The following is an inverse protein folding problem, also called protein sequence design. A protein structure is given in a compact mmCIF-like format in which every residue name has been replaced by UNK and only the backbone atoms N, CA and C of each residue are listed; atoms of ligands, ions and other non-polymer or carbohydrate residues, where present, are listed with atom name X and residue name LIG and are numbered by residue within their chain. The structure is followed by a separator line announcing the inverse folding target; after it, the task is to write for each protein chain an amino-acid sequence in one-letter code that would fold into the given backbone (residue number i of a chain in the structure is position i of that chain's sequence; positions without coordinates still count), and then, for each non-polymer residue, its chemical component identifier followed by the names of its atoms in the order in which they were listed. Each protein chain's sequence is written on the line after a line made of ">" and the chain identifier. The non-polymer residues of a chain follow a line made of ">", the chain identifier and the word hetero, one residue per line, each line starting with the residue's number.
data_IF_010558296629
#
_entry.id   IF_010558296629
#
_cell.length_a   1.000
_cell.length_b   1.000
_cell.length_c   1.000
_cell.angle_alpha   90.00
_cell.angle_beta   90.00
_cell.angle_gamma   90.00
#
_symmetry.space_group_name_H-M   'P 1'
#
loop_
_entity.id
_entity.type
_entity.pdbx_description
1 polymer ?
#
# COMPACT_ATOMS: atom_id res chain seq x y z
N UNK A 1 52.04 -48.92 -62.53
CA UNK A 1 50.82 -48.37 -63.48
C UNK A 1 49.83 -48.53 -62.29
N UNK A 2 49.19 -46.85 -62.58
CA UNK A 2 48.75 -46.55 -63.22
C UNK A 2 47.43 -46.10 -62.77
N UNK A 3 46.69 -45.30 -62.34
CA UNK A 3 46.63 -43.49 -62.95
C UNK A 3 45.99 -43.11 -61.80
N UNK A 4 46.44 -41.42 -62.42
CA UNK A 4 45.84 -40.55 -61.49
C UNK A 4 45.11 -39.94 -62.46
N UNK A 5 43.72 -39.82 -61.92
CA UNK A 5 42.33 -38.75 -62.23
C UNK A 5 42.65 -37.51 -62.04
N UNK A 6 43.08 -36.30 -63.00
CA UNK A 6 43.13 -35.20 -62.11
C UNK A 6 41.48 -34.55 -62.77
N UNK A 7 40.24 -34.59 -61.97
CA UNK A 7 39.23 -34.15 -62.22
C UNK A 7 39.10 -32.56 -61.89
N UNK A 8 39.22 -30.95 -63.42
CA UNK A 8 39.36 -29.95 -63.28
C UNK A 8 37.90 -29.60 -62.72
N UNK A 9 38.19 -29.19 -61.89
CA UNK A 9 37.03 -28.28 -61.15
C UNK A 9 36.72 -26.68 -62.14
N UNK A 10 35.69 -26.47 -62.84
CA UNK A 10 35.02 -25.52 -63.93
C UNK A 10 35.03 -24.42 -62.96
N UNK A 11 35.53 -23.68 -62.57
CA UNK A 11 35.32 -22.23 -62.35
C UNK A 11 34.48 -20.98 -62.87
N UNK A 12 33.25 -21.28 -63.43
CA UNK A 12 32.35 -20.52 -63.88
C UNK A 12 32.28 -19.58 -62.65
N UNK A 13 33.07 -18.44 -62.88
CA UNK A 13 32.95 -17.06 -62.12
C UNK A 13 31.42 -16.18 -62.11
N UNK A 14 30.66 -17.03 -61.28
CA UNK A 14 29.33 -16.03 -61.24
C UNK A 14 30.54 -15.29 -59.78
N UNK A 15 30.69 -13.57 -60.03
CA UNK A 15 31.52 -12.74 -59.28
C UNK A 15 29.55 -11.98 -58.69
N UNK A 16 29.08 -12.88 -57.72
CA UNK A 16 28.56 -12.44 -56.27
C UNK A 16 29.96 -11.94 -56.00
N UNK A 17 29.96 -10.42 -55.97
CA UNK A 17 30.85 -9.42 -54.91
C UNK A 17 31.07 -9.98 -53.71
N UNK A 18 32.21 -10.47 -53.70
CA UNK A 18 33.07 -10.99 -52.04
C UNK A 18 32.89 -10.11 -51.46
N UNK A 19 31.87 -10.05 -50.02
CA UNK A 19 31.83 -8.59 -48.98
C UNK A 19 33.26 -8.64 -48.67
N UNK A 20 33.71 -9.64 -48.33
CA UNK A 20 35.55 -9.65 -48.31
C UNK A 20 36.39 -8.83 -48.69
N UNK A 21 35.88 -8.65 -50.11
CA UNK A 21 37.77 -8.43 -50.88
C UNK A 21 37.58 -6.57 -50.75
N UNK A 22 36.21 -5.93 -50.42
CA UNK A 22 36.56 -4.22 -50.04
C UNK A 22 36.69 -3.97 -48.57
N UNK A 23 37.31 -4.73 -47.52
CA UNK A 23 37.64 -5.00 -46.15
C UNK A 23 39.06 -4.26 -46.12
N UNK A 24 39.43 -3.30 -45.62
CA UNK A 24 40.88 -3.32 -45.12
C UNK A 24 41.46 -4.54 -43.93
N UNK A 25 42.41 -4.80 -44.14
CA UNK A 25 42.97 -5.92 -42.76
C UNK A 25 42.40 -5.49 -41.80
N UNK A 26 42.27 -4.21 -40.95
CA UNK A 26 42.16 -4.04 -39.98
C UNK A 26 40.57 -4.16 -39.93
N UNK A 27 39.98 -4.02 -40.60
CA UNK A 27 37.98 -4.45 -40.68
C UNK A 27 37.74 -6.09 -40.80
N UNK A 28 38.98 -6.68 -41.43
CA UNK A 28 39.01 -8.06 -41.87
C UNK A 28 39.68 -8.81 -40.35
N UNK A 29 40.39 -8.32 -39.40
CA UNK A 29 40.84 -8.62 -38.42
C UNK A 29 39.49 -8.66 -37.56
N UNK A 30 38.99 -7.50 -37.30
CA UNK A 30 37.95 -7.14 -36.37
C UNK A 30 36.24 -8.33 -36.85
N UNK A 31 36.48 -8.72 -37.86
CA UNK A 31 35.41 -9.50 -38.42
C UNK A 31 35.79 -11.15 -38.21
N UNK A 32 37.13 -11.29 -38.36
CA UNK A 32 37.50 -12.50 -37.68
C UNK A 32 37.35 -12.59 -36.36
N UNK A 33 37.94 -11.89 -35.64
CA UNK A 33 37.31 -11.43 -33.86
C UNK A 33 36.03 -11.74 -33.64
N UNK A 34 35.59 -11.00 -34.43
CA UNK A 34 33.87 -10.92 -34.73
C UNK A 34 33.31 -12.90 -34.47
N UNK A 35 33.67 -13.44 -35.59
CA UNK A 35 33.20 -14.48 -35.70
C UNK A 35 33.81 -15.55 -35.04
N UNK A 36 35.15 -15.77 -34.56
CA UNK A 36 36.15 -16.42 -33.53
C UNK A 36 34.59 -16.09 -32.14
N UNK A 37 33.73 -15.53 -31.97
CA UNK A 37 33.25 -15.11 -30.80
C UNK A 37 32.02 -16.03 -31.08
N UNK A 38 31.25 -15.76 -32.29
CA UNK A 38 29.90 -16.49 -32.82
C UNK A 38 30.04 -17.60 -32.90
N UNK A 39 31.31 -18.12 -33.32
CA UNK A 39 31.70 -19.59 -33.22
C UNK A 39 31.97 -19.81 -32.04
N UNK A 40 32.52 -19.30 -30.50
CA UNK A 40 32.05 -19.87 -29.45
C UNK A 40 31.13 -20.17 -28.76
N UNK A 41 30.14 -18.81 -29.00
CA UNK A 41 28.98 -18.91 -28.53
C UNK A 41 28.08 -19.88 -28.60
N UNK A 42 27.89 -20.36 -30.44
CA UNK A 42 27.27 -21.72 -31.01
C UNK A 42 28.40 -23.02 -30.26
N UNK A 43 29.36 -23.10 -30.01
CA UNK A 43 29.96 -24.10 -29.63
C UNK A 43 29.31 -24.54 -27.69
N UNK A 44 29.55 -23.51 -26.84
CA UNK A 44 28.62 -23.16 -25.74
C UNK A 44 27.78 -23.72 -26.05
N UNK A 45 26.67 -23.26 -26.72
CA UNK A 45 25.66 -23.69 -26.99
C UNK A 45 25.21 -25.14 -27.15
N UNK A 46 26.15 -25.84 -27.89
CA UNK A 46 25.99 -27.18 -28.50
C UNK A 46 26.39 -27.97 -27.48
N UNK A 47 27.22 -27.86 -26.65
CA UNK A 47 27.83 -28.54 -25.58
C UNK A 47 27.06 -28.76 -24.46
N UNK A 48 25.99 -27.14 -24.26
CA UNK A 48 24.89 -27.53 -23.30
C UNK A 48 23.60 -28.45 -23.43
N UNK A 49 23.36 -28.48 -24.86
CA UNK A 49 22.25 -29.52 -25.78
C UNK A 49 22.75 -30.62 -25.62
N UNK A 50 24.51 -31.04 -25.64
CA UNK A 50 24.70 -32.01 -25.56
C UNK A 50 24.41 -32.75 -24.37
N UNK A 51 25.07 -31.69 -23.23
CA UNK A 51 25.00 -32.27 -21.81
C UNK A 51 23.26 -32.34 -21.62
N UNK A 52 22.63 -31.60 -21.70
CA UNK A 52 20.73 -31.70 -21.48
C UNK A 52 21.03 -33.04 -21.98
N UNK A 53 20.80 -33.40 -23.74
CA UNK A 53 20.68 -34.44 -24.26
C UNK A 53 21.10 -35.74 -23.86
N UNK A 54 21.99 -35.79 -22.84
CA UNK A 54 23.07 -36.56 -22.20
C UNK A 54 22.42 -37.81 -21.08
N UNK A 55 21.77 -36.59 -20.51
CA UNK A 55 21.11 -36.25 -19.08
C UNK A 55 19.41 -36.47 -19.27
N UNK A 56 18.80 -36.11 -20.32
CA UNK A 56 17.64 -36.61 -20.83
C UNK A 56 17.37 -37.74 -21.32
N UNK A 57 18.28 -38.81 -22.46
CA UNK A 57 17.79 -39.41 -22.66
C UNK A 57 17.66 -40.67 -21.77
N UNK A 58 16.48 -41.18 -22.12
CA UNK A 58 16.29 -42.19 -20.76
C UNK A 58 17.01 -43.61 -20.85
N UNK A 59 17.62 -43.85 -19.76
CA UNK A 59 18.25 -44.92 -19.58
C UNK A 59 17.29 -45.87 -19.56
N UNK A 60 16.29 -46.19 -20.63
CA UNK A 60 15.64 -47.52 -20.50
C UNK A 60 15.76 -47.96 -21.83
N UNK A 61 16.70 -48.60 -22.35
CA UNK A 61 16.53 -50.34 -23.48
C UNK A 61 17.70 -50.82 -22.94
N UNK A 62 17.73 -50.91 -21.57
CA UNK A 62 18.79 -51.69 -20.99
C UNK A 62 18.56 -51.80 -19.03
N UNK A 63 17.06 -52.14 -18.81
CA UNK A 63 16.90 -52.66 -17.76
C UNK A 63 17.16 -53.81 -17.21
N UNK A 64 18.25 -53.49 -16.50
CA UNK A 64 18.49 -54.71 -15.24
C UNK A 64 18.19 -56.46 -15.51
N UNK A 65 19.31 -56.72 -15.73
CA UNK A 65 19.97 -58.38 -15.25
C UNK A 65 21.52 -58.27 -14.61
N UNK A 66 21.52 -57.96 -13.25
CA UNK A 66 23.07 -58.22 -12.70
C UNK A 66 22.98 -59.49 -12.34
N UNK A 67 22.59 -60.43 -13.31
CA UNK A 67 22.74 -61.97 -12.94
C UNK A 67 23.92 -62.13 -11.68
N UNK A 68 23.63 -62.56 -10.71
CA UNK A 68 24.55 -63.43 -9.89
C UNK A 68 23.99 -65.35 -10.43
N UNK A 69 24.76 -65.79 -10.98
CA UNK A 69 24.51 -66.96 -11.39
C UNK A 69 24.18 -67.42 -12.85
N UNK A 70 25.10 -67.87 -13.42
CA UNK A 70 25.55 -68.92 -14.43
C UNK A 70 24.24 -69.77 -15.18
N UNK A 71 24.38 -69.59 -16.17
CA UNK A 71 23.44 -70.73 -17.07
C UNK A 71 22.95 -70.26 -18.53
N UNK A 72 23.59 -70.88 -19.62
CA UNK A 72 22.35 -71.62 -20.92
C UNK A 72 21.63 -70.67 -22.32
N UNK A 73 22.15 -69.82 -22.86
CA UNK A 73 22.24 -71.08 -24.14
C UNK A 73 21.14 -70.83 -25.42
N UNK A 74 20.97 -70.92 -26.34
CA UNK A 74 19.67 -70.82 -27.21
C UNK A 74 19.53 -69.73 -27.69
N UNK A 75 18.84 -69.28 -28.67
CA UNK A 75 19.56 -69.51 -30.40
C UNK A 75 18.09 -68.47 -31.24
N UNK A 76 18.68 -68.13 -32.37
CA UNK A 76 17.85 -67.40 -33.07
C UNK A 76 16.56 -67.33 -33.82
N UNK A 77 16.11 -66.79 -34.21
CA UNK A 77 15.17 -66.52 -35.48
C UNK A 77 15.26 -65.46 -36.04
N UNK A 78 15.74 -65.54 -37.61
CA UNK A 78 15.62 -64.70 -38.62
C UNK A 78 14.51 -64.01 -38.70
N UNK A 79 13.91 -62.76 -39.16
CA UNK A 79 13.02 -62.85 -40.36
C UNK A 79 13.35 -61.28 -41.15
N UNK A 80 13.96 -61.45 -42.09
CA UNK A 80 13.99 -60.66 -43.65
C UNK A 80 12.83 -59.98 -43.61
N UNK A 81 12.47 -58.97 -44.37
CA UNK A 81 11.94 -58.99 -45.58
C UNK A 81 11.82 -57.00 -46.02
N UNK A 82 12.92 -57.44 -46.99
CA UNK A 82 13.14 -56.20 -48.34
C UNK A 82 12.07 -55.94 -49.17
N UNK A 83 11.94 -54.59 -49.37
CA UNK A 83 11.02 -54.56 -50.62
C UNK A 83 10.96 -52.68 -51.10
N UNK A 84 11.39 -52.61 -52.42
CA UNK A 84 10.81 -51.48 -52.91
C UNK A 84 11.79 -50.23 -53.13
N UNK A 85 12.65 -50.15 -54.39
CA UNK A 85 12.86 -49.32 -54.57
C UNK A 85 12.23 -48.52 -55.43
N UNK A 86 11.31 -47.23 -55.77
CA UNK A 86 10.87 -46.48 -57.01
C UNK A 86 11.31 -44.75 -56.07
N UNK A 87 12.30 -44.10 -56.91
CA UNK A 87 12.36 -42.25 -56.73
C UNK A 87 10.55 -41.96 -58.21
N UNK A 88 10.61 -41.23 -57.04
CA UNK A 88 9.83 -40.54 -57.90
C UNK A 88 9.85 -38.70 -57.14
N UNK A 89 9.70 -37.52 -57.19
CA UNK A 89 10.11 -36.10 -56.80
C UNK A 89 9.08 -36.14 -55.96
N UNK A 90 9.13 -35.65 -54.80
CA UNK A 90 8.30 -34.12 -54.15
C UNK A 90 9.01 -33.67 -53.35
N UNK A 91 9.73 -32.09 -54.37
CA UNK A 91 10.15 -31.26 -53.88
C UNK A 91 8.98 -30.81 -53.09
N UNK A 92 8.90 -30.44 -51.73
CA UNK A 92 8.57 -29.41 -50.76
C UNK A 92 7.91 -29.94 -49.22
N UNK A 93 7.95 -31.06 -49.10
CA UNK A 93 8.16 -31.55 -47.53
C UNK A 93 9.06 -31.09 -46.91
N UNK A 94 10.69 -31.39 -47.06
CA UNK A 94 11.29 -31.21 -46.42
C UNK A 94 11.82 -29.53 -45.54
N UNK A 95 11.52 -28.82 -45.88
CA UNK A 95 11.35 -27.65 -44.96
C UNK A 95 10.49 -27.86 -43.70
N UNK A 96 9.27 -28.41 -43.84
CA UNK A 96 8.66 -28.56 -42.56
C UNK A 96 8.95 -29.37 -41.53
N UNK A 97 9.59 -30.20 -42.46
CA UNK A 97 10.18 -31.44 -41.00
C UNK A 97 11.45 -30.99 -40.42
N UNK A 98 11.99 -30.30 -40.80
CA UNK A 98 13.44 -29.45 -40.55
C UNK A 98 12.82 -28.33 -39.61
N UNK A 99 12.14 -27.98 -39.84
CA UNK A 99 11.35 -26.98 -38.78
C UNK A 99 10.74 -27.46 -37.67
N UNK A 100 10.40 -28.86 -37.83
CA UNK A 100 9.87 -29.59 -36.45
C UNK A 100 10.85 -30.44 -35.91
N UNK A 101 11.80 -29.93 -36.50
CA UNK A 101 13.12 -30.70 -35.56
C UNK A 101 13.91 -29.92 -35.02
N UNK A 102 13.60 -28.36 -35.26
CA UNK A 102 14.33 -27.25 -34.65
C UNK A 102 13.74 -27.01 -33.26
N UNK A 103 14.48 -27.26 -32.25
CA UNK A 103 14.08 -26.32 -30.86
C UNK A 103 13.46 -25.09 -31.00
N UNK A 104 12.18 -24.49 -30.27
CA UNK A 104 12.11 -23.33 -30.13
C UNK A 104 12.70 -22.46 -29.44
N UNK A 105 12.68 -21.48 -29.34
CA UNK A 105 13.46 -19.90 -29.28
C UNK A 105 13.10 -20.50 -27.52
N UNK A 106 12.09 -20.63 -27.31
CA UNK A 106 11.45 -21.00 -25.56
C UNK A 106 11.94 -22.00 -25.28
N UNK A 107 12.01 -23.69 -25.74
CA UNK A 107 12.80 -24.40 -25.16
C UNK A 107 13.94 -24.41 -25.55
N UNK A 108 14.81 -23.90 -25.92
CA UNK A 108 16.33 -23.88 -26.05
C UNK A 108 16.19 -23.23 -24.70
N UNK A 109 15.67 -21.49 -24.45
CA UNK A 109 15.58 -21.16 -22.82
C UNK A 109 15.19 -21.97 -21.80
N UNK A 110 14.64 -22.65 -21.93
CA UNK A 110 14.10 -23.76 -20.48
C UNK A 110 15.20 -24.63 -20.95
N UNK A 111 15.82 -25.40 -21.39
CA UNK A 111 17.05 -26.01 -21.26
C UNK A 111 18.07 -25.57 -21.06
N UNK A 112 18.70 -24.21 -21.38
CA UNK A 112 19.44 -22.94 -20.65
C UNK A 112 19.33 -23.00 -19.61
N UNK A 113 18.03 -22.46 -19.07
CA UNK A 113 17.71 -22.61 -17.93
C UNK A 113 18.06 -23.76 -16.53
N UNK A 114 17.21 -24.64 -17.00
CA UNK A 114 17.85 -26.04 -16.40
C UNK A 114 19.26 -26.64 -16.41
N UNK A 115 19.84 -26.22 -17.10
CA UNK A 115 21.77 -26.88 -17.37
C UNK A 115 22.13 -25.62 -16.42
N UNK A 116 21.92 -24.52 -16.44
CA UNK A 116 22.52 -23.20 -15.08
C UNK A 116 22.14 -23.76 -13.79
N UNK A 117 20.99 -24.26 -13.67
CA UNK A 117 20.12 -24.83 -12.37
C UNK A 117 20.90 -26.20 -12.25
N UNK A 118 21.26 -27.31 -12.70
CA UNK A 118 22.25 -28.26 -12.97
C UNK A 118 23.44 -27.76 -12.13
N UNK A 119 24.02 -26.81 -13.04
CA UNK A 119 25.52 -26.49 -12.75
C UNK A 119 25.68 -25.45 -11.43
N UNK A 120 24.54 -24.34 -11.25
CA UNK A 120 25.17 -24.26 -9.48
C UNK A 120 25.03 -25.51 -8.84
N UNK A 121 23.74 -26.26 -9.14
CA UNK A 121 24.27 -27.38 -8.04
C UNK A 121 25.13 -28.17 -8.22
N UNK A 122 26.12 -28.44 -9.18
CA UNK A 122 27.44 -29.14 -9.37
C UNK A 122 28.62 -28.25 -8.91
N UNK A 123 28.13 -26.92 -8.81
CA UNK A 123 29.29 -25.86 -8.12
C UNK A 123 29.33 -25.86 -6.95
N UNK A 124 28.26 -25.80 -6.31
CA UNK A 124 27.72 -26.00 -4.62
C UNK A 124 28.36 -27.28 -3.69
N UNK A 125 28.09 -28.78 -4.42
CA UNK A 125 28.36 -29.96 -4.82
C UNK A 125 29.72 -29.96 -4.48
N UNK A 126 30.41 -29.60 -5.18
CA UNK A 126 32.04 -29.64 -5.52
C UNK A 126 32.75 -28.13 -4.54
N UNK A 127 32.03 -27.57 -4.24
CA UNK A 127 32.09 -26.37 -2.90
C UNK A 127 32.17 -27.09 -1.65
N UNK A 128 31.18 -28.16 -1.27
CA UNK A 128 31.02 -28.88 0.15
C UNK A 128 31.89 -29.55 0.27
N UNK A 129 32.62 -30.51 -1.18
CA UNK A 129 33.03 -31.23 -1.43
C UNK A 129 35.07 -30.76 -1.05
N UNK A 130 34.77 -29.88 -1.49
CA UNK A 130 35.99 -29.12 -0.92
C UNK A 130 36.61 -28.47 0.47
N UNK A 131 35.59 -28.07 0.84
CA UNK A 131 34.81 -27.20 2.45
C UNK A 131 35.35 -28.86 3.01
N UNK A 132 35.05 -29.79 3.12
CA UNK A 132 34.63 -31.16 4.02
C UNK A 132 36.32 -31.68 4.03
N UNK A 133 37.10 -31.73 2.53
CA UNK A 133 38.25 -32.12 2.45
C UNK A 133 39.39 -31.09 2.75
N UNK A 134 38.85 -29.84 2.89
CA UNK A 134 39.76 -28.56 4.05
C UNK A 134 39.55 -29.29 5.61
N UNK A 135 38.51 -29.16 5.73
CA UNK A 135 38.27 -29.66 7.34
C UNK A 135 39.10 -31.34 7.71
N UNK A 136 38.80 -32.34 6.62
CA UNK A 136 39.64 -32.77 7.00
C UNK A 136 41.52 -33.17 7.29
N UNK A 137 41.99 -32.20 6.30
CA UNK A 137 43.22 -31.80 6.21
C UNK A 137 43.79 -30.61 7.51
N UNK A 138 42.97 -30.18 7.96
CA UNK A 138 42.56 -29.06 9.15
C UNK A 138 43.03 -30.25 10.42
N UNK A 139 42.08 -31.16 10.58
CA UNK A 139 41.59 -32.00 12.00
C UNK A 139 42.96 -32.88 11.82
N UNK A 140 43.73 -33.25 10.48
CA UNK A 140 44.93 -34.41 10.22
C UNK A 140 46.05 -33.78 10.72
N UNK A 141 46.38 -32.39 10.28
CA UNK A 141 47.16 -31.41 10.71
C UNK A 141 47.43 -31.07 12.41
N UNK A 142 46.48 -30.66 13.01
CA UNK A 142 46.12 -30.45 14.39
C UNK A 142 46.53 -32.03 15.40
N UNK A 143 46.07 -32.83 14.66
CA UNK A 143 46.28 -34.20 15.41
C UNK A 143 47.56 -34.36 15.61
N UNK A 144 48.46 -34.61 13.87
CA UNK A 144 49.59 -34.57 13.80
C UNK A 144 50.50 -33.13 15.17
N UNK A 145 50.25 -32.59 15.31
CA UNK A 145 51.04 -31.32 15.78
C UNK A 145 50.94 -31.94 17.40
N UNK A 146 49.57 -31.91 17.55
CA UNK A 146 49.50 -32.78 19.43
C UNK A 146 50.28 -34.30 19.58
N UNK A 147 50.47 -34.93 18.52
CA UNK A 147 50.91 -36.51 18.96
C UNK A 147 52.18 -36.28 18.81
N UNK A 148 52.82 -34.72 17.76
CA UNK A 148 53.99 -34.38 17.55
C UNK A 148 54.72 -33.78 18.90
N UNK A 149 53.63 -32.86 19.82
CA UNK A 149 54.47 -32.09 21.12
C UNK A 149 53.95 -33.28 22.09
N UNK A 150 53.42 -34.15 22.20
CA UNK A 150 52.73 -35.57 22.78
C UNK A 150 53.98 -36.49 23.16
N UNK A 151 54.80 -36.61 21.82
CA UNK A 151 55.99 -37.53 21.58
C UNK A 151 57.43 -36.68 22.07
N UNK A 152 57.07 -35.89 21.92
CA UNK A 152 58.46 -34.89 22.45
C UNK A 152 58.49 -35.00 23.92
N UNK A 153 57.14 -34.57 24.63
CA UNK A 153 57.24 -34.66 26.08
C UNK A 153 57.30 -35.90 26.58
N UNK A 154 56.82 -36.73 25.61
CA UNK A 154 56.96 -38.19 26.67
C UNK A 154 58.51 -38.85 26.15
N UNK A 155 59.40 -38.20 25.19
CA UNK A 155 60.72 -38.62 24.95
C UNK A 155 61.18 -38.09 26.06
N UNK A 156 61.03 -36.86 26.22
CA UNK A 156 62.10 -36.06 27.45
C UNK A 156 61.98 -36.67 28.38
N UNK A 157 61.09 -36.69 29.16
CA UNK A 157 60.08 -37.47 29.95
C UNK A 157 60.59 -38.57 30.60
N UNK A 158 60.49 -39.91 29.26
CA UNK A 158 61.14 -40.77 29.58
C UNK A 158 63.04 -40.71 29.80
N UNK A 159 63.93 -40.00 29.17
CA UNK A 159 65.13 -39.90 29.21
C UNK A 159 65.28 -39.22 30.69
N UNK A 160 64.91 -38.03 31.21
CA UNK A 160 65.30 -37.60 32.11
C UNK A 160 64.14 -38.87 33.48
N UNK A 161 63.87 -38.85 33.23
CA UNK A 161 63.02 -39.78 34.87
C UNK A 161 63.97 -41.21 34.96
N UNK A 162 63.95 -42.29 33.46
CA UNK A 162 64.55 -43.38 33.45
C UNK A 162 65.72 -43.57 32.54
N UNK A 163 66.17 -42.93 31.52
CA UNK A 163 67.57 -42.84 31.41
C UNK A 163 68.67 -41.99 32.36
N UNK A 164 68.34 -41.14 32.71
CA UNK A 164 68.92 -40.35 33.78
C UNK A 164 68.59 -40.69 35.14
N UNK A 165 67.57 -41.03 35.49
CA UNK A 165 67.05 -40.87 36.97
C UNK A 165 66.72 -42.06 37.71
N UNK A 166 66.60 -43.41 36.90
CA UNK A 166 66.44 -44.55 37.22
C UNK A 166 68.50 -45.47 37.15
N UNK A 167 68.90 -44.91 37.15
CA UNK A 167 70.16 -45.64 36.48
C UNK A 167 71.05 -45.87 38.41
N UNK A 168 72.07 -47.28 38.47
CA UNK A 168 72.00 -47.07 39.88
C UNK A 168 73.50 -46.79 39.16
N UNK A 169 73.81 -46.04 40.27
CA UNK A 169 75.30 -45.50 40.58
C UNK A 169 76.42 -46.03 40.50
N UNK A 170 76.62 -47.14 40.73
CA UNK A 170 77.12 -48.01 41.59
C UNK A 170 77.75 -49.42 39.77
N UNK A 171 77.04 -49.46 39.59
CA UNK A 171 76.62 -50.10 37.61
C UNK A 171 76.49 -49.48 36.62
N UNK A 172 75.98 -48.77 36.52
CA UNK A 172 75.81 -47.73 35.60
C UNK A 172 74.55 -48.06 34.32
N UNK A 173 73.68 -49.15 35.36
CA UNK A 173 72.45 -50.13 34.05
C UNK A 173 71.47 -49.17 35.22
N UNK A 174 70.40 -48.97 34.31
CA UNK A 174 69.25 -48.86 34.08
C UNK A 174 68.17 -49.83 35.14
N UNK A 175 67.85 -49.55 36.53
CA UNK A 175 66.77 -50.30 37.18
C UNK A 175 65.67 -50.81 36.32
N UNK A 176 65.36 -51.63 36.21
CA UNK A 176 64.08 -52.61 35.64
C UNK A 176 62.74 -52.44 35.84
N UNK A 177 62.99 -52.32 37.67
CA UNK A 177 61.52 -52.53 38.43
C UNK A 177 61.21 -50.61 37.75
N UNK A 178 62.22 -49.98 38.03
CA UNK A 178 61.73 -48.74 38.02
C UNK A 178 61.33 -48.14 36.25
N UNK A 179 61.92 -48.71 35.18
CA UNK A 179 61.36 -49.43 33.77
C UNK A 179 59.62 -49.94 34.22
N UNK A 180 59.48 -50.82 34.39
CA UNK A 180 58.34 -51.79 34.67
C UNK A 180 57.21 -50.80 35.28
N UNK A 181 57.67 -50.07 36.42
CA UNK A 181 56.83 -48.53 37.30
C UNK A 181 56.18 -47.63 36.03
N UNK A 182 57.04 -47.14 35.34
CA UNK A 182 56.77 -45.90 34.27
C UNK A 182 56.06 -46.39 33.45
N UNK A 183 55.87 -47.62 32.96
CA UNK A 183 55.14 -48.08 31.88
C UNK A 183 53.97 -48.46 32.86
N UNK A 184 53.90 -49.33 33.81
CA UNK A 184 52.25 -49.38 34.10
C UNK A 184 51.55 -47.87 34.53
N UNK A 185 52.40 -46.89 35.39
CA UNK A 185 51.71 -45.59 35.70
C UNK A 185 51.61 -44.75 33.95
N UNK A 186 52.11 -44.75 33.02
CA UNK A 186 51.42 -44.29 31.37
C UNK A 186 50.34 -45.23 31.24
N UNK A 187 50.23 -46.45 31.19
CA UNK A 187 49.12 -47.25 30.77
C UNK A 187 48.36 -46.67 31.69
N UNK A 188 48.07 -46.51 32.95
CA UNK A 188 47.00 -46.04 33.95
C UNK A 188 46.44 -44.41 33.81
N UNK A 189 47.41 -43.61 33.49
CA UNK A 189 47.12 -42.60 32.89
C UNK A 189 46.49 -42.51 31.79
N UNK A 190 46.79 -43.19 30.80
CA UNK A 190 46.13 -43.61 29.46
C UNK A 190 44.78 -43.90 29.62
N UNK A 191 44.52 -44.80 30.21
CA UNK A 191 43.19 -45.45 30.37
C UNK A 191 42.34 -44.55 31.14
N UNK A 192 42.98 -43.74 32.32
CA UNK A 192 41.97 -42.68 32.55
C UNK A 192 41.94 -41.41 31.75
N UNK A 193 42.52 -40.82 30.51
CA UNK A 193 42.18 -40.11 29.92
C UNK A 193 41.22 -40.59 28.43
N UNK A 194 41.39 -41.82 28.31
CA UNK A 194 40.17 -42.53 27.30
C UNK A 194 38.90 -42.33 28.44
N UNK A 195 38.75 -42.68 29.35
CA UNK A 195 37.12 -42.57 30.15
C UNK A 195 37.20 -41.61 30.05
N UNK A 196 37.88 -40.55 30.47
CA UNK A 196 37.09 -38.89 30.13
C UNK A 196 37.25 -38.50 28.88
N UNK A 197 37.56 -38.96 27.72
CA UNK A 197 37.34 -38.72 26.44
C UNK A 197 35.96 -39.07 25.98
N UNK A 198 36.13 -40.31 26.87
CA UNK A 198 34.06 -41.28 26.58
C UNK A 198 33.22 -40.33 27.23
N UNK A 199 33.71 -39.98 28.39
CA UNK A 199 32.56 -39.04 29.32
C UNK A 199 32.19 -37.74 28.27
N UNK A 200 33.57 -37.35 27.87
CA UNK A 200 33.40 -35.91 27.07
C UNK A 200 32.64 -36.54 25.70
N UNK A 201 32.58 -37.23 24.83
CA UNK A 201 32.07 -37.62 23.53
C UNK A 201 30.57 -37.70 24.07
N UNK A 202 30.23 -38.59 25.22
CA UNK A 202 28.96 -38.93 25.49
C UNK A 202 28.00 -37.40 25.59
N UNK A 203 28.29 -36.58 26.73
CA UNK A 203 28.36 -35.38 26.81
C UNK A 203 28.01 -34.36 25.57
N UNK A 204 28.56 -34.38 24.74
CA UNK A 204 28.91 -33.44 23.47
C UNK A 204 27.45 -34.23 22.43
N UNK A 205 27.74 -35.63 22.31
CA UNK A 205 26.51 -36.29 21.67
C UNK A 205 25.06 -35.41 22.50
N UNK A 206 25.10 -35.23 23.67
CA UNK A 206 23.95 -34.67 24.29
C UNK A 206 23.39 -33.17 24.30
N UNK A 207 24.61 -32.49 24.07
CA UNK A 207 24.50 -31.24 23.57
C UNK A 207 24.39 -30.78 21.53
N UNK A 208 24.76 -32.02 21.10
CA UNK A 208 24.17 -31.58 19.44
C UNK A 208 23.07 -31.80 19.39
N UNK A 209 22.13 -33.41 19.83
CA UNK A 209 20.74 -33.55 20.13
C UNK A 209 20.16 -32.44 20.90
N UNK A 210 20.56 -32.02 21.94
CA UNK A 210 19.49 -30.50 22.13
C UNK A 210 19.61 -29.53 21.16
N UNK A 211 20.78 -29.08 20.34
CA UNK A 211 20.87 -28.00 19.96
C UNK A 211 20.48 -28.21 18.26
N UNK A 212 20.17 -29.53 17.92
CA UNK A 212 19.51 -29.91 16.82
C UNK A 212 18.07 -30.03 16.98
N UNK A 213 17.74 -29.97 18.49
CA UNK A 213 15.94 -30.63 18.55
C UNK A 213 15.93 -28.61 18.85
N UNK A 214 16.53 -27.76 19.15
CA UNK A 214 16.82 -26.48 19.04
C UNK A 214 16.47 -25.40 17.72
N UNK A 215 16.78 -26.72 16.93
CA UNK A 215 17.10 -26.31 15.64
C UNK A 215 15.80 -25.76 15.17
N UNK A 216 15.08 -27.69 14.92
CA UNK A 216 14.18 -28.09 14.90
C UNK A 216 12.98 -27.07 15.06
N UNK A 217 12.90 -26.71 15.99
CA UNK A 217 11.90 -25.68 17.09
C UNK A 217 11.99 -24.90 16.79
N UNK A 218 13.21 -24.07 16.31
CA UNK A 218 13.17 -22.86 15.58
C UNK A 218 12.84 -22.66 14.23
N UNK A 219 12.89 -23.51 13.08
CA UNK A 219 12.29 -24.02 11.98
C UNK A 219 11.10 -24.18 11.88
N UNK A 220 10.42 -24.71 13.17
CA UNK A 220 8.91 -25.24 13.00
C UNK A 220 7.73 -23.41 13.62
N UNK A 221 9.04 -22.96 14.12
CA UNK A 221 8.45 -21.44 14.62
C UNK A 221 8.56 -20.67 13.39
N UNK A 222 9.69 -20.81 12.46
CA UNK A 222 9.84 -20.04 11.20
C UNK A 222 8.57 -20.40 10.25
N UNK A 223 7.98 -21.78 10.49
CA UNK A 223 7.26 -21.95 9.51
C UNK A 223 6.06 -21.78 9.99
N UNK A 224 5.69 -21.74 11.33
CA UNK A 224 4.52 -20.83 11.84
C UNK A 224 4.24 -19.33 11.33
N UNK A 225 5.72 -18.71 11.20
CA UNK A 225 5.20 -17.49 10.73
C UNK A 225 5.60 -17.53 9.13
N UNK A 226 4.22 -18.04 8.53
CA UNK A 226 4.48 -17.90 6.80
C UNK A 226 4.98 -16.25 6.60
N UNK A 227 5.67 -16.00 5.36
CA UNK A 227 6.04 -14.64 5.24
C UNK A 227 4.83 -13.93 4.20
N UNK A 228 3.67 -14.91 3.89
CA UNK A 228 2.36 -14.68 3.42
C UNK A 228 1.55 -14.04 4.63
N UNK A 229 1.52 -14.50 6.00
CA UNK A 229 0.92 -13.99 6.71
C UNK A 229 1.20 -12.58 7.30
N UNK A 230 2.56 -12.27 7.07
CA UNK A 230 3.03 -11.22 7.46
C UNK A 230 2.80 -10.16 5.78
N UNK A 231 2.83 -10.56 4.94
CA UNK A 231 2.17 -9.98 3.49
C UNK A 231 0.88 -9.63 3.37
N UNK A 232 0.19 -10.75 4.16
CA UNK A 232 -1.40 -10.68 4.26
C UNK A 232 -1.68 -9.14 5.85
N UNK A 233 -0.83 -9.33 6.27
CA UNK A 233 -1.37 -8.84 7.94
C UNK A 233 -0.98 -6.69 6.88
N UNK A 234 0.11 -7.07 6.18
CA UNK A 234 0.76 -5.56 5.66
C UNK A 234 -0.31 -4.95 4.54
N UNK A 235 -0.95 -5.70 3.66
CA UNK A 235 -2.08 -5.38 2.76
C UNK A 235 -3.75 -5.17 3.54
N UNK A 236 -3.59 -5.94 4.42
CA UNK A 236 -4.80 -5.29 5.75
C UNK A 236 -4.55 -4.46 6.32
N UNK A 237 -3.33 -3.91 6.67
CA UNK A 237 -3.32 -2.43 7.46
C UNK A 237 -3.16 -1.07 6.26
N UNK A 238 -2.49 -1.40 5.36
CA UNK A 238 -2.63 -0.92 3.82
C UNK A 238 -4.25 -0.56 3.64
N UNK A 239 -5.27 -1.64 3.57
CA UNK A 239 -6.44 -1.21 3.32
C UNK A 239 -7.12 -0.66 3.98
N UNK A 240 -7.24 -0.81 5.75
CA UNK A 240 -7.49 0.03 6.60
C UNK A 240 -6.78 0.98 6.47
N UNK A 241 -6.20 1.65 6.39
CA UNK A 241 -5.50 3.17 6.43
C UNK A 241 -6.11 3.24 5.22
N UNK A 242 -6.29 3.21 4.29
CA UNK A 242 -7.03 3.83 2.85
C UNK A 242 -8.27 3.80 3.03
N UNK A 243 -8.96 2.47 3.74
CA UNK A 243 -10.49 3.27 4.85
C UNK A 243 -10.34 4.78 5.40
N UNK A 244 -9.68 4.23 6.23
CA UNK A 244 -9.50 5.44 7.58
C UNK A 244 -9.53 6.70 6.76
N UNK A 245 -8.65 7.19 5.57
CA UNK A 245 -8.53 8.38 4.85
C UNK A 245 -9.94 8.69 4.29
N UNK A 246 -10.73 7.60 3.13
CA UNK A 246 -11.98 7.68 2.72
C UNK A 246 -12.57 8.20 3.68
N UNK A 247 -12.87 7.55 4.62
CA UNK A 247 -13.40 8.25 6.01
C UNK A 247 -13.04 9.23 6.37
N UNK A 248 -12.07 9.80 6.65
CA UNK A 248 -11.48 11.47 7.20
C UNK A 248 -11.98 12.53 6.17
N UNK A 249 -11.97 11.87 4.66
CA UNK A 249 -12.38 12.88 3.56
C UNK A 249 -13.92 13.09 3.88
N UNK A 250 -14.49 12.43 4.13
CA UNK A 250 -16.14 11.95 3.96
C UNK A 250 -16.49 12.88 5.10
N UNK A 251 -15.96 12.88 6.07
CA UNK A 251 -16.08 13.44 7.49
C UNK A 251 -15.51 15.27 7.09
N UNK A 252 -14.43 15.26 6.77
CA UNK A 252 -14.46 16.72 5.94
C UNK A 252 -15.06 17.40 5.16
N UNK A 253 -16.02 16.55 4.45
CA UNK A 253 -16.78 16.92 3.47
C UNK A 253 -18.43 17.70 4.45
N UNK A 254 -18.92 16.27 5.49
CA UNK A 254 -19.84 17.13 6.18
C UNK A 254 -19.59 17.96 6.93
N UNK A 255 -18.27 18.08 7.35
CA UNK A 255 -18.04 19.21 8.38
C UNK A 255 -18.66 20.57 7.52
N UNK A 256 -17.75 20.30 5.86
CA UNK A 256 -17.74 21.69 5.37
C UNK A 256 -19.41 21.59 4.69
N UNK A 257 -19.94 20.99 4.60
CA UNK A 257 -21.48 21.26 4.53
C UNK A 257 -22.33 21.59 6.00
N UNK A 258 -22.04 21.26 6.71
CA UNK A 258 -22.67 21.77 8.84
C UNK A 258 -22.48 22.72 8.28
N UNK A 259 -20.78 23.69 8.14
CA UNK A 259 -20.53 24.44 8.43
C UNK A 259 -21.52 26.01 7.31
N UNK A 260 -21.29 25.37 6.38
CA UNK A 260 -22.17 25.81 5.41
C UNK A 260 -23.72 26.46 5.65
N UNK A 261 -24.27 25.16 6.15
CA UNK A 261 -25.38 25.06 6.21
C UNK A 261 -25.84 26.14 8.03
N UNK A 262 -25.52 25.97 9.01
CA UNK A 262 -25.26 27.14 10.22
C UNK A 262 -25.11 28.42 9.61
N UNK A 263 -23.78 28.57 8.65
CA UNK A 263 -24.00 29.86 8.24
C UNK A 263 -24.82 30.67 7.50
N UNK A 264 -25.95 29.82 6.87
CA UNK A 264 -27.06 29.95 6.31
C UNK A 264 -28.13 30.18 7.74
N UNK A 265 -28.43 29.50 8.17
CA UNK A 265 -28.96 29.68 9.52
C UNK A 265 -28.73 30.72 10.38
N UNK A 266 -27.63 31.24 10.34
CA UNK A 266 -27.25 32.51 11.34
C UNK A 266 -28.06 33.61 10.41
N UNK A 267 -27.50 33.97 8.92
CA UNK A 267 -28.06 34.88 8.50
C UNK A 267 -29.40 35.41 8.50
N UNK A 268 -29.83 34.10 8.46
CA UNK A 268 -31.79 34.23 8.65
C UNK A 268 -32.42 34.27 9.90
N UNK A 269 -31.64 34.05 10.95
CA UNK A 269 -31.92 34.04 12.07
C UNK A 269 -31.59 35.61 12.34
N UNK A 270 -29.93 35.84 11.47
CA UNK A 270 -30.42 37.83 11.72
C UNK A 270 -31.68 38.70 11.27
N UNK A 271 -32.00 38.31 9.93
CA UNK A 271 -33.12 38.39 9.13
C UNK A 271 -34.33 38.52 10.01
N UNK A 272 -34.51 37.20 10.70
CA UNK A 272 -35.52 37.41 11.70
C UNK A 272 -35.70 38.01 12.41
N UNK A 273 -34.41 38.61 13.59
CA UNK A 273 -34.72 39.13 14.19
C UNK A 273 -35.01 40.94 14.25
N UNK A 274 -34.00 41.00 13.23
CA UNK A 274 -34.82 42.54 12.26
C UNK A 274 -36.32 42.90 12.21
N UNK A 275 -36.70 42.03 11.55
CA UNK A 275 -38.03 41.88 10.73
C UNK A 275 -38.94 41.91 12.37
N UNK A 276 -38.30 41.21 13.32
CA UNK A 276 -39.38 40.95 14.53
C UNK A 276 -39.22 42.49 15.43
N UNK A 277 -38.08 43.08 15.37
CA UNK A 277 -37.38 44.50 16.35
C UNK A 277 -38.87 45.12 15.08
N UNK A 278 -38.57 44.97 13.65
CA UNK A 278 -39.08 46.11 12.87
C UNK A 278 -40.80 46.50 12.99
N UNK A 279 -41.36 44.76 13.04
CA UNK A 279 -42.81 44.35 13.97
C UNK A 279 -43.21 45.12 15.33
N UNK A 280 -41.73 44.91 15.93
CA UNK A 280 -42.57 45.67 17.32
C UNK A 280 -42.27 47.03 17.32
N UNK A 281 -41.68 47.52 16.44
CA UNK A 281 -41.59 49.09 16.16
C UNK A 281 -43.15 49.80 15.77
N UNK A 282 -43.40 48.64 14.43
CA UNK A 282 -44.78 49.56 14.13
C UNK A 282 -45.99 48.98 14.72
N UNK A 283 -46.11 47.78 15.69
CA UNK A 283 -46.85 48.12 16.37
C UNK A 283 -47.28 49.10 17.46
N UNK A 284 -45.98 49.46 17.93
CA UNK A 284 -45.98 50.87 19.01
C UNK A 284 -46.66 52.38 18.13
N UNK A 285 -45.99 52.28 16.89
CA UNK A 285 -46.47 53.26 15.99
C UNK A 285 -47.93 53.14 15.91
N UNK A 286 -48.59 51.88 15.93
CA UNK A 286 -49.82 51.84 15.39
C UNK A 286 -50.55 51.95 16.46
N UNK A 287 -50.11 51.45 17.99
CA UNK A 287 -50.91 51.88 19.38
C UNK A 287 -50.67 54.05 19.51
N UNK A 288 -49.78 54.05 19.23
CA UNK A 288 -49.79 55.82 19.41
C UNK A 288 -50.74 56.07 18.13
N UNK A 289 -50.74 55.89 17.03
CA UNK A 289 -51.59 56.42 15.76
C UNK A 289 -53.17 56.10 16.66
N UNK A 290 -53.20 54.55 16.87
CA UNK A 290 -54.37 54.74 17.29
C UNK A 290 -55.40 55.83 18.49
N UNK A 291 -54.07 56.15 19.38
CA UNK A 291 -54.42 56.72 20.72
C UNK A 291 -54.72 58.51 20.33
N UNK A 292 -54.01 58.84 18.99
CA UNK A 292 -54.23 59.68 18.77
C UNK A 292 -55.48 60.29 18.08
N UNK A 293 -55.85 58.91 17.51
CA UNK A 293 -56.98 58.96 16.49
C UNK A 293 -58.26 59.21 17.91
N UNK A 294 -58.29 58.31 18.64
CA UNK A 294 -59.01 58.31 19.84
C UNK A 294 -59.36 59.54 20.26
N UNK A 295 -58.11 60.29 20.61
CA UNK A 295 -57.91 62.12 21.07
C UNK A 295 -58.61 62.71 20.24
N UNK A 296 -58.44 62.39 18.87
CA UNK A 296 -59.00 63.29 17.51
C UNK A 296 -60.32 63.19 17.80
N UNK A 297 -60.79 62.05 17.50
CA UNK A 297 -62.77 61.47 17.56
C UNK A 297 -63.35 62.26 18.84
N UNK A 298 -62.31 62.18 20.01
CA UNK A 298 -63.13 62.95 21.06
C UNK A 298 -63.03 64.57 20.58
N UNK A 299 -62.53 65.11 20.39
CA UNK A 299 -62.55 66.55 20.01
C UNK A 299 -62.91 66.93 18.83
N UNK A 300 -63.43 66.25 17.91
CA UNK A 300 -64.49 66.48 17.10
C UNK A 300 -65.53 66.34 17.74
N UNK A 301 -65.80 65.07 18.49
CA UNK A 301 -67.35 65.14 19.12
C UNK A 301 -67.96 66.29 19.76
N UNK A 302 -66.60 66.60 20.43
CA UNK A 302 -66.89 67.97 21.41
C UNK A 302 -67.07 69.37 20.22
N UNK A 303 -66.31 69.62 19.73
CA UNK A 303 -66.68 70.43 18.40
C UNK A 303 -67.81 70.81 17.38
N UNK A 304 -67.99 68.84 17.19
CA UNK A 304 -69.64 68.73 16.95
C UNK A 304 -71.02 69.10 17.75
N UNK A 305 -70.47 68.74 19.06
CA UNK A 305 -71.77 69.37 19.79
C UNK A 305 -71.71 70.99 19.94
N UNK A 306 -70.35 71.63 20.40
CA UNK A 306 -70.23 73.46 20.37
C UNK A 306 -70.43 73.79 19.12
N UNK A 307 -70.49 73.10 17.85
CA UNK A 307 -70.96 73.87 16.61
C UNK A 307 -72.27 73.75 16.88
N UNK A 308 -73.59 72.55 17.08
CA UNK A 308 -74.49 72.20 16.91
C UNK A 308 -75.02 73.60 18.23
N UNK A 309 -74.31 73.89 19.38
CA UNK A 309 -75.10 74.60 20.50
C UNK A 309 -75.16 75.78 19.56
N UNK A 310 -73.94 76.77 18.87
CA UNK A 310 -73.99 77.30 18.16
C UNK A 310 -74.79 77.62 17.30
N UNK A 311 -75.10 77.14 16.51
CA UNK A 311 -76.76 76.31 15.37
C UNK A 311 -77.49 77.10 16.02
N UNK A 312 -77.73 76.64 16.70
CA UNK A 312 -79.25 76.61 17.32
C UNK A 312 -79.54 78.11 18.08
N UNK A 313 -78.53 78.75 18.50
CA UNK A 313 -78.76 79.96 18.90
C UNK A 313 -78.38 81.23 17.82
N UNK A 314 -77.40 81.11 16.72
CA UNK A 314 -77.79 81.29 15.67
C UNK A 314 -78.64 81.28 14.46
N UNK A 315 -79.83 80.03 14.85
CA UNK A 315 -81.44 79.75 14.35
C UNK A 315 -82.05 80.80 15.09
N UNK A 316 -82.20 80.76 16.33
CA UNK A 316 -82.86 81.44 17.37
C UNK A 316 -82.53 83.21 17.20
N UNK A 317 -81.46 83.47 16.90
CA UNK A 317 -80.84 85.17 16.27
C UNK A 317 -81.57 85.36 15.34
N UNK A 318 -80.95 84.16 14.78
CA UNK A 318 -81.85 84.80 13.33
C UNK A 318 -83.93 84.92 12.91
N UNK A 319 -84.33 84.00 14.13
CA UNK A 319 -85.23 84.08 13.90
C UNK A 319 -85.66 85.20 14.93
N UNK A 320 -85.22 85.84 15.69
CA UNK A 320 -85.46 87.25 16.63
C UNK A 320 -85.33 88.52 15.16
N UNK A 321 -84.92 88.25 14.40
CA UNK A 321 -84.14 89.03 14.00
C UNK A 321 -85.21 89.14 13.01
N UNK A 322 -85.95 88.09 12.34
CA UNK A 322 -87.09 88.00 11.33
C UNK A 322 -88.10 88.82 12.10
N UNK A 323 -88.61 87.85 13.39
CA UNK A 323 -89.76 88.68 14.58
C UNK A 323 -89.83 89.62 14.42
N UNK A 324 -88.29 90.70 14.48
CA UNK A 324 -88.20 92.41 14.89
C UNK A 324 -89.31 92.57 13.71
N UNK A 325 -90.37 93.16 14.13
CA UNK A 325 -90.83 94.20 12.83
C UNK A 325 -90.76 95.19 13.52
N UNK A 326 -89.68 96.23 12.74
CA UNK A 326 -90.15 97.77 13.13
C UNK A 326 -91.63 97.91 13.37
N UNK A 327 -92.83 98.87 14.44
CA UNK A 327 -93.78 99.28 14.40
C UNK A 327 -93.56 99.86 12.79
N UNK A 328 -94.75 99.67 12.24
CA UNK A 328 -95.27 100.43 11.09
C UNK A 328 -95.51 101.90 11.15
N UNK A 329 -94.96 102.60 11.10
CA UNK A 329 -94.96 104.39 11.39
C UNK A 329 -96.45 105.13 11.78
N UNK A 330 -97.27 104.79 10.82
CA UNK A 330 -98.80 105.07 11.79
C UNK A 330 -99.12 104.06 12.64
N UNK A 331 -98.77 102.98 13.28
CA UNK A 331 -99.15 102.57 14.69
C UNK A 331 -98.15 102.76 15.49
N UNK A 332 -96.85 102.95 15.26
CA UNK A 332 -96.05 103.98 16.25
C UNK A 332 -96.87 105.83 16.77
N UNK A 333 -97.31 106.14 15.54
CA UNK A 333 -97.85 107.15 15.64
C UNK A 333 -99.57 107.34 16.41
N UNK A 334 -100.10 106.68 15.77
CA UNK A 334 -101.31 105.83 17.02
C UNK A 334 -101.06 105.51 18.41
N UNK A 335 -100.27 104.90 18.79
CA UNK A 335 -99.39 104.50 20.21
C UNK A 335 -99.06 105.89 20.80
N UNK A 336 -98.51 106.60 19.44
CA UNK A 336 -98.07 107.48 20.18
C UNK A 336 -98.90 108.86 20.28
N UNK A 337 -100.43 109.30 19.98
CA UNK A 337 -100.85 109.72 19.47
C UNK A 337 -102.13 108.83 20.92
N UNK A 338 -102.32 108.33 21.57
CA UNK A 338 -102.76 107.56 22.59
C UNK A 338 -102.14 108.31 23.90
N UNK A 339 -100.56 107.39 23.58
CA UNK A 339 -99.78 108.01 24.64
C UNK A 339 -99.85 109.56 24.86
N UNK A 340 -100.19 110.46 23.69
CA UNK A 340 -100.65 112.10 23.79
C UNK A 340 -102.20 112.22 24.52
N UNK A 341 -103.11 111.10 24.30
CA UNK A 341 -104.52 111.49 24.30
C UNK A 341 -104.21 110.81 26.09
N UNK A 342 -103.73 109.45 26.71
CA UNK A 342 -103.48 109.10 27.70
C UNK A 342 -102.74 110.38 29.01
N UNK A 343 -102.13 110.99 28.06
CA UNK A 343 -101.39 112.56 28.99
C UNK A 343 -101.71 113.18 28.91
N UNK A 344 -102.73 113.48 27.70
CA UNK A 344 -104.06 114.81 27.78
C UNK A 344 -105.32 114.47 28.85
N UNK A 345 -105.42 113.25 29.06
CA UNK A 345 -106.26 112.77 29.84
C UNK A 345 -105.79 113.02 31.51
N UNK A 346 -105.20 112.36 31.47
CA UNK A 346 -104.09 112.62 32.64
C UNK A 346 -103.95 114.32 33.18
N UNK A 347 -103.81 115.00 31.77
CA UNK A 347 -103.21 116.39 32.33
C UNK A 347 -104.73 117.28 32.08
N UNK A 348 -105.97 116.24 31.77
CA UNK A 348 -107.56 116.99 31.61
C UNK A 348 -108.04 116.91 33.31
N UNK A 349 -107.68 115.64 33.37
CA UNK A 349 -108.07 115.32 35.12
C UNK A 349 -107.57 115.60 35.92
N UNK A 350 -106.26 116.24 35.73
CA UNK A 350 -105.52 117.07 36.43
C UNK A 350 -106.15 118.71 36.66
N UNK A 351 -106.86 118.97 35.28
CA UNK A 351 -107.14 120.47 34.78
C UNK A 351 -108.82 120.93 35.56
N UNK A 352 -109.41 119.61 35.70
CA UNK A 352 -110.94 119.09 36.34
C UNK A 352 -110.64 118.73 37.63
N UNK A 353 -109.79 118.60 38.21
CA UNK A 353 -109.47 118.52 39.82
C UNK A 353 -108.71 119.85 40.31
N UNK A 354 -108.31 121.00 39.53
CA UNK A 354 -107.95 121.84 39.90
C UNK A 354 -108.61 122.84 39.93
N UNK A 355 -109.99 122.78 39.13
CA UNK A 355 -110.79 123.84 38.95
C UNK A 355 -112.26 123.53 39.81
N UNK A 356 -112.18 122.30 40.82
CA UNK A 356 -113.22 122.19 41.86
C UNK A 356 -112.55 122.10 43.08
N UNK A 357 -111.47 123.64 43.46
CA UNK A 357 -111.31 124.20 44.61
C UNK A 357 -112.10 125.20 43.99
N UNK A 358 -112.98 125.48 45.08
CA UNK A 358 -114.03 126.76 44.78
C UNK A 358 -115.09 126.98 45.17
#
# INVERSE_FOLDING_TARGET
>A
MADSESMSLDTSNEAGDDPLMDLNDEQLDKLIQQKMIENQVLQNETQMFEKYLKKSEPKDSGGALGGIGAGLTVSSSNQDLSRGMNRKRSKSRGANLDKSLRLTTEQKCDIAQKELDDLKEDIEKYRDNCERVIDNFRAIMEECELTLSETKKESYEFERDILKGAVNQRTGKVIAEKVSRHFENKILSRDTLVEKLRLKNSQLKVQKMKLDLQFKQKEEMGEALHEVDFQQLKIENEQYLEKIDEKNTELMDLKLKASKSLQVLNSYKKKLHTLTMESERLKSEISSRNELLTKIDAETTVVEDERAKAEKINRKLRQQLTDFRVPDVMDYVTEKADLYEIQRKSFGIDCMMRNCLG
#
